data_IF_467582215228
#
_entry.id   IF_467582215228
#
_cell.length_a   1.000
_cell.length_b   1.000
_cell.length_c   1.000
_cell.angle_alpha   90.00
_cell.angle_beta   90.00
_cell.angle_gamma   90.00
#
_symmetry.space_group_name_H-M   'P 1'
#
loop_
_entity.id
_entity.type
_entity.pdbx_description
1 polymer ?
#
# COMPACT_ATOMS: atom_id res chain seq x y z
N UNK A 1 46.49 6.48 0.31
CA UNK A 1 46.07 5.54 -0.04
C UNK A 1 44.81 5.47 -0.99
N UNK A 2 45.57 4.70 -1.89
CA UNK A 2 45.02 4.73 -3.24
C UNK A 2 43.51 3.50 -3.36
N UNK A 3 42.68 4.05 -3.86
CA UNK A 3 41.32 3.03 -3.72
C UNK A 3 41.18 1.81 -4.73
N UNK A 4 41.86 0.94 -4.37
CA UNK A 4 41.76 -0.44 -4.57
C UNK A 4 40.40 -0.77 -5.18
N UNK A 5 39.93 -0.51 -6.24
CA UNK A 5 39.31 -1.31 -7.81
C UNK A 5 38.75 0.34 -8.35
N UNK A 6 39.93 0.38 -9.20
CA UNK A 6 39.13 1.90 -10.57
C UNK A 6 38.50 0.30 -11.50
N UNK A 7 37.03 0.65 -11.78
CA UNK A 7 36.43 0.08 -12.89
C UNK A 7 36.81 0.70 -14.14
N UNK A 8 38.05 -0.46 -14.65
CA UNK A 8 38.39 -0.52 -16.07
C UNK A 8 38.03 0.46 -17.25
N UNK A 9 36.21 -0.09 -17.20
CA UNK A 9 35.71 0.15 -18.34
C UNK A 9 34.27 1.26 -17.49
N UNK A 10 34.26 2.56 -17.56
CA UNK A 10 33.27 3.81 -17.44
C UNK A 10 32.20 3.46 -17.98
N UNK A 11 31.04 2.93 -17.20
CA UNK A 11 29.85 2.30 -17.39
C UNK A 11 29.09 4.31 -18.46
N UNK A 12 29.42 3.90 -19.57
CA UNK A 12 28.38 5.04 -20.49
C UNK A 12 27.15 5.69 -19.53
N UNK A 13 27.07 6.84 -18.90
CA UNK A 13 25.63 7.73 -18.61
C UNK A 13 24.68 7.72 -19.31
N UNK A 14 23.67 7.13 -18.68
CA UNK A 14 22.35 6.54 -19.23
C UNK A 14 21.54 8.38 -19.64
N UNK A 15 20.91 8.41 -20.10
CA UNK A 15 20.15 9.73 -20.77
C UNK A 15 19.35 10.05 -19.20
N UNK A 16 18.84 11.42 -19.33
CA UNK A 16 17.78 12.21 -18.52
C UNK A 16 16.95 11.52 -18.80
N UNK A 17 15.88 11.08 -17.99
CA UNK A 17 14.81 10.37 -17.86
C UNK A 17 13.43 11.30 -17.43
N UNK A 18 12.61 11.32 -18.61
CA UNK A 18 11.63 12.24 -18.07
C UNK A 18 10.83 12.15 -16.83
N UNK A 19 10.43 13.74 -16.10
CA UNK A 19 9.73 14.10 -14.67
C UNK A 19 8.81 12.65 -14.42
N UNK A 20 8.32 12.25 -15.74
CA UNK A 20 7.38 11.52 -14.68
C UNK A 20 7.51 10.03 -14.60
N UNK A 21 8.42 9.62 -14.93
CA UNK A 21 9.41 8.10 -14.77
C UNK A 21 8.84 7.82 -13.26
N UNK A 22 9.30 8.12 -12.25
CA UNK A 22 9.19 7.92 -10.98
C UNK A 22 7.79 8.06 -10.71
N UNK A 23 7.49 6.72 -9.80
CA UNK A 23 5.74 6.91 -9.25
C UNK A 23 5.28 7.66 -8.40
N UNK A 24 6.17 7.97 -7.57
CA UNK A 24 5.67 9.31 -6.68
C UNK A 24 5.48 10.55 -7.21
N UNK A 25 5.70 11.01 -8.75
CA UNK A 25 5.33 12.01 -9.44
C UNK A 25 3.71 11.92 -10.23
N UNK A 26 3.66 10.40 -10.27
CA UNK A 26 2.27 9.95 -11.10
C UNK A 26 0.74 10.65 -10.59
N UNK A 27 0.45 11.08 -11.41
CA UNK A 27 -1.42 11.48 -11.37
C UNK A 27 -2.33 10.21 -10.05
N UNK A 28 -2.43 10.39 -9.14
CA UNK A 28 -3.22 9.64 -8.46
C UNK A 28 -5.32 9.65 -8.32
N UNK A 29 -5.54 9.61 -9.61
CA UNK A 29 -7.07 9.20 -10.40
C UNK A 29 -7.95 8.40 -9.45
N UNK A 30 -8.61 9.07 -8.82
CA UNK A 30 -9.46 7.98 -7.90
C UNK A 30 -11.11 8.19 -9.26
N UNK A 31 -11.68 6.70 -9.09
CA UNK A 31 -12.89 6.35 -9.55
C UNK A 31 -13.98 7.47 -9.27
N UNK A 32 -14.66 7.95 -10.11
CA UNK A 32 -15.83 8.53 -9.73
C UNK A 32 -17.14 8.10 -8.51
N UNK A 33 -17.29 6.59 -8.29
CA UNK A 33 -18.05 6.35 -7.91
C UNK A 33 -17.56 5.89 -6.58
N UNK A 34 -16.19 6.33 -6.35
CA UNK A 34 -15.06 6.31 -4.86
C UNK A 34 -15.55 7.67 -4.30
N UNK A 35 -16.98 7.68 -3.38
CA UNK A 35 -16.59 8.67 -2.60
C UNK A 35 -16.46 8.26 -0.87
N UNK A 36 -15.79 8.88 0.10
CA UNK A 36 -15.91 8.55 1.07
C UNK A 36 -17.12 8.03 1.31
N UNK A 37 -17.02 7.05 2.26
CA UNK A 37 -18.47 6.35 2.77
C UNK A 37 -18.92 5.41 2.19
N UNK A 38 -18.85 5.48 0.78
CA UNK A 38 -19.22 4.64 -0.34
C UNK A 38 -19.00 2.82 -0.05
N UNK A 39 -20.05 2.06 0.39
CA UNK A 39 -19.85 1.14 0.57
C UNK A 39 -18.83 0.00 -0.61
N UNK A 40 -17.96 -0.78 -0.49
CA UNK A 40 -17.28 -1.40 -1.24
C UNK A 40 -17.10 -2.89 -1.29
N UNK A 41 -17.14 -3.74 -2.48
CA UNK A 41 -16.83 -5.45 -2.44
C UNK A 41 -15.50 -5.47 -2.82
N UNK A 42 -15.19 -5.98 -1.63
CA UNK A 42 -13.41 -6.55 -1.80
C UNK A 42 -13.79 -7.53 -3.21
N UNK A 43 -12.61 -7.48 -3.93
CA UNK A 43 -12.57 -8.39 -5.03
C UNK A 43 -11.67 -9.48 -4.57
N UNK A 44 -10.40 -9.31 -4.53
CA UNK A 44 -8.93 -9.73 -4.02
C UNK A 44 -8.67 -9.77 -2.42
N UNK A 45 -7.26 -10.83 -2.50
CA UNK A 45 -7.26 -11.11 -1.07
C UNK A 45 -8.09 -11.81 0.31
N UNK A 46 -7.28 -11.66 1.36
CA UNK A 46 -8.14 -12.57 2.10
C UNK A 46 -9.56 -12.20 2.49
N UNK A 47 -10.10 -10.91 2.50
CA UNK A 47 -10.97 -10.04 2.51
C UNK A 47 -12.06 -10.82 1.57
N UNK A 48 -11.63 -10.76 0.39
CA UNK A 48 -12.80 -11.28 -0.94
C UNK A 48 -14.17 -11.49 -0.69
N UNK A 49 -14.96 -10.67 -1.48
CA UNK A 49 -16.35 -11.17 -1.64
C UNK A 49 -17.33 -10.04 0.16
N UNK A 50 -16.36 -9.78 0.92
CA UNK A 50 -16.75 -8.71 2.30
C UNK A 50 -17.12 -7.53 1.43
N UNK A 51 -17.83 -7.04 2.30
CA UNK A 51 -18.08 -5.56 2.08
C UNK A 51 -17.91 -4.87 3.61
N UNK A 52 -16.99 -3.66 2.79
CA UNK A 52 -16.26 -2.85 3.61
C UNK A 52 -16.40 -0.99 3.10
N UNK A 53 -16.05 -0.24 3.75
CA UNK A 53 -16.36 0.72 3.97
C UNK A 53 -14.78 1.85 3.11
N UNK A 54 -15.48 2.79 2.71
CA UNK A 54 -13.98 3.44 1.90
C UNK A 54 -14.13 5.06 3.05
N UNK A 55 -13.12 5.40 2.87
CA UNK A 55 -12.75 6.15 4.18
C UNK A 55 -11.79 7.42 3.63
N UNK A 56 -10.43 7.11 2.91
CA UNK A 56 -9.86 7.73 2.45
C UNK A 56 -8.96 7.32 0.95
N UNK A 57 -8.13 8.11 0.20
CA UNK A 57 -6.96 7.84 -0.64
C UNK A 57 -5.64 8.07 0.04
N UNK A 58 -4.69 7.25 0.41
CA UNK A 58 -3.54 7.84 1.08
C UNK A 58 -2.88 7.98 -0.52
N UNK A 59 -1.63 8.69 -0.34
CA UNK A 59 -0.73 9.73 -0.90
C UNK A 59 0.07 8.78 -2.18
N UNK A 60 0.15 7.64 -1.69
CA UNK A 60 0.45 6.33 -3.06
C UNK A 60 -0.84 6.05 -3.56
N UNK A 61 -1.86 6.37 -3.84
CA UNK A 61 -3.16 6.88 -4.40
C UNK A 61 -3.56 5.05 -4.11
N UNK A 62 -3.01 4.10 -3.27
CA UNK A 62 -3.90 3.28 -2.93
C UNK A 62 -5.21 3.92 -1.31
N UNK A 63 -6.49 2.86 -1.60
CA UNK A 63 -7.47 3.42 -0.56
C UNK A 63 -7.52 2.92 0.83
N UNK A 64 -7.36 3.55 1.45
CA UNK A 64 -7.67 2.98 3.03
C UNK A 64 -8.83 3.08 3.12
N UNK A 65 -9.31 1.36 3.73
CA UNK A 65 -10.88 0.72 3.84
C UNK A 65 -10.80 0.15 5.10
N UNK A 66 -11.74 0.70 5.90
CA UNK A 66 -12.28 -0.12 7.15
C UNK A 66 -13.54 -0.95 6.81
N UNK A 67 -13.67 -2.67 7.39
CA UNK A 67 -14.94 -3.11 7.21
C UNK A 67 -15.11 -2.82 8.90
N UNK A 68 -16.05 -2.67 9.72
CA UNK A 68 -16.07 -2.36 11.11
C UNK A 68 -15.84 -3.90 11.70
N UNK A 69 -14.77 -3.95 11.93
CA UNK A 69 -14.17 -5.23 12.06
C UNK A 69 -14.63 -6.29 13.32
N UNK A 70 -15.69 -5.98 14.09
CA UNK A 70 -17.07 -6.66 14.71
C UNK A 70 -18.05 -7.53 14.06
N UNK A 71 -18.05 -6.80 13.08
CA UNK A 71 -19.41 -6.66 12.13
C UNK A 71 -18.31 -7.64 11.22
N UNK A 72 -17.50 -7.82 10.26
CA UNK A 72 -16.78 -8.23 9.27
C UNK A 72 -15.62 -9.07 9.13
N UNK A 73 -15.01 -8.42 10.09
CA UNK A 73 -13.43 -9.39 10.54
C UNK A 73 -12.64 -8.33 9.55
N UNK A 74 -12.92 -7.50 8.87
CA UNK A 74 -12.11 -6.38 8.12
C UNK A 74 -11.37 -5.00 9.00
N UNK A 75 -9.89 -5.94 9.01
CA UNK A 75 -9.03 -4.59 9.62
C UNK A 75 -9.34 -3.68 8.38
N UNK A 76 -8.72 -2.13 9.65
CA UNK A 76 -8.31 -1.22 8.63
C UNK A 76 -7.08 -1.75 7.43
N UNK A 77 -7.22 -1.48 6.22
CA UNK A 77 -6.39 -1.98 5.20
C UNK A 77 -6.16 -0.98 4.06
N UNK A 78 -4.96 -1.14 3.58
CA UNK A 78 -4.56 -0.63 2.21
C UNK A 78 -5.70 -1.02 0.77
N UNK A 79 -5.66 -0.70 0.20
CA UNK A 79 -6.01 -1.84 -1.26
C UNK A 79 -6.63 -0.35 -2.55
N UNK A 80 -5.92 -1.81 -3.46
CA UNK A 80 -5.71 -1.00 -4.84
C UNK A 80 -6.97 -0.84 -5.33
N UNK A 81 -7.76 0.30 -6.12
CA UNK A 81 -8.71 0.41 -6.65
C UNK A 81 -9.42 0.01 -7.65
N UNK A 82 -8.61 -1.05 -8.38
CA UNK A 82 -8.75 -1.85 -9.35
C UNK A 82 -9.51 -3.65 -8.66
N UNK A 83 -9.20 -3.58 -7.45
CA UNK A 83 -9.61 -4.86 -6.94
C UNK A 83 -10.87 -4.70 -6.27
N UNK A 84 -11.66 -3.78 -6.45
CA UNK A 84 -12.75 -3.20 -5.98
C UNK A 84 -13.92 -2.34 -6.35
N UNK A 85 -15.04 -3.42 -6.25
CA UNK A 85 -16.42 -2.58 -6.36
C UNK A 85 -16.71 -1.67 -5.69
N UNK A 86 -17.16 -0.04 -6.26
CA UNK A 86 -18.09 0.45 -5.78
C UNK A 86 -19.44 0.35 -5.99
N UNK A 87 -20.03 0.37 -4.66
CA UNK A 87 -21.68 0.23 -4.24
C UNK A 87 -22.64 1.65 -4.70
N UNK A 88 -23.55 1.46 -4.93
CA UNK A 88 -24.67 2.53 -5.29
C UNK A 88 -24.82 3.38 -3.38
N UNK A 89 -24.38 2.18 -2.49
CA UNK A 89 -24.51 2.54 -1.10
C UNK A 89 -23.65 3.36 -0.67
N UNK A 90 -23.78 4.57 0.13
CA UNK A 90 -23.12 5.47 0.72
C UNK A 90 -23.70 5.59 1.84
N UNK A 91 -22.57 5.68 3.16
CA UNK A 91 -22.71 5.96 4.14
C UNK A 91 -22.38 7.70 4.85
N UNK A 92 -22.86 8.55 5.86
CA UNK A 92 -22.62 9.38 6.17
C UNK A 92 -20.92 9.37 7.45
N UNK A 93 -19.95 9.55 6.24
CA UNK A 93 -19.19 10.06 7.17
C UNK A 93 -18.25 11.34 8.04
N UNK A 94 -19.28 12.08 8.42
CA UNK A 94 -18.90 13.20 8.34
C UNK A 94 -18.08 13.47 9.94
N UNK A 95 -18.94 12.97 11.08
CA UNK A 95 -18.48 12.65 12.10
C UNK A 95 -16.91 12.02 12.80
N UNK A 96 -16.58 11.14 11.86
CA UNK A 96 -15.23 10.09 12.09
C UNK A 96 -14.33 10.73 11.38
N UNK A 97 -13.48 10.78 12.93
CA UNK A 97 -12.13 11.65 12.44
C UNK A 97 -11.45 10.83 11.99
N UNK A 98 -10.32 10.63 10.97
CA UNK A 98 -9.38 9.91 10.30
C UNK A 98 -8.00 10.10 11.05
N UNK A 99 -7.48 9.75 11.75
CA UNK A 99 -6.24 10.17 12.39
C UNK A 99 -4.91 10.19 11.12
N UNK A 100 -3.85 11.34 11.55
CA UNK A 100 -3.20 11.64 10.38
C UNK A 100 -1.94 10.62 10.51
N UNK A 101 -1.95 9.92 11.31
CA UNK A 101 -0.63 9.15 11.56
C UNK A 101 -0.83 7.80 10.53
N UNK A 102 -2.24 7.74 10.08
CA UNK A 102 -2.49 6.54 9.17
C UNK A 102 -2.33 6.92 7.76
N UNK A 103 -0.81 6.69 7.68
CA UNK A 103 -0.49 6.70 6.21
C UNK A 103 0.39 5.82 5.67
N UNK A 104 0.72 5.87 4.50
CA UNK A 104 1.64 5.00 4.10
C UNK A 104 2.50 3.96 4.16
N UNK A 105 2.94 4.53 5.18
CA UNK A 105 4.76 4.07 6.29
C UNK A 105 3.70 3.41 7.33
N UNK A 106 2.74 4.11 7.82
CA UNK A 106 2.22 3.25 8.99
C UNK A 106 1.93 1.35 7.87
N UNK A 107 1.22 1.12 7.47
CA UNK A 107 0.97 -0.08 6.75
C UNK A 107 2.24 -0.39 6.24
N UNK A 108 3.35 -0.05 6.09
CA UNK A 108 4.28 -0.60 4.85
C UNK A 108 4.75 -2.20 6.00
N UNK A 109 5.20 -3.27 5.37
CA UNK A 109 5.31 -4.29 5.89
C UNK A 109 6.84 -4.45 6.27
N UNK A 110 6.87 -4.59 7.60
CA UNK A 110 8.32 -4.65 8.37
C UNK A 110 9.31 -5.39 7.18
N UNK A 111 10.26 -5.06 7.08
CA UNK A 111 11.15 -6.53 6.50
C UNK A 111 12.21 -6.30 7.50
N UNK A 112 12.19 -7.92 8.01
CA UNK A 112 13.17 -8.59 8.47
C UNK A 112 14.86 -8.75 8.01
N UNK A 113 15.95 -8.04 8.60
CA UNK A 113 16.81 -8.03 8.34
C UNK A 113 17.72 -9.45 8.29
N UNK A 114 18.34 -9.92 7.02
CA UNK A 114 18.51 -11.46 6.40
C UNK A 114 19.82 -11.20 7.88
N UNK A 115 19.96 -12.57 8.14
CA UNK A 115 21.43 -12.65 9.13
C UNK A 115 21.83 -12.87 8.27
N UNK A 116 23.83 -13.08 8.88
CA UNK A 116 24.38 -12.76 8.50
C UNK A 116 25.06 -14.75 8.24
N UNK A 117 24.39 -15.77 8.90
CA UNK A 117 25.05 -16.92 8.66
C UNK A 117 23.39 -18.12 7.88
N UNK A 118 23.64 -17.72 6.61
CA UNK A 118 21.84 -17.99 6.03
C UNK A 118 21.65 -20.13 6.35
N UNK A 119 22.51 -20.89 6.70
CA UNK A 119 22.21 -22.08 6.87
C UNK A 119 22.17 -22.92 8.15
N UNK A 120 22.19 -22.59 9.14
CA UNK A 120 21.82 -22.51 10.79
C UNK A 120 20.67 -21.86 11.12
N UNK A 121 19.62 -21.05 10.21
CA UNK A 121 18.45 -20.63 10.80
C UNK A 121 16.95 -20.52 9.82
N UNK A 122 17.41 -21.94 9.13
CA UNK A 122 16.41 -22.18 7.68
C UNK A 122 14.97 -22.67 8.52
N UNK A 123 15.30 -23.33 9.66
CA UNK A 123 13.93 -23.74 9.77
C UNK A 123 13.33 -23.00 11.22
N UNK A 124 13.72 -21.90 11.68
CA UNK A 124 13.42 -20.78 12.75
C UNK A 124 12.74 -20.26 12.37
N UNK A 125 11.26 -20.42 12.35
CA UNK A 125 10.13 -19.49 12.08
C UNK A 125 9.94 -18.63 12.28
N UNK A 126 10.46 -17.75 11.69
CA UNK A 126 10.46 -15.78 12.36
C UNK A 126 8.91 -15.61 12.45
N UNK A 127 8.08 -15.77 13.52
CA UNK A 127 6.98 -15.21 13.85
C UNK A 127 6.67 -13.69 13.48
N UNK A 128 5.90 -13.43 12.72
CA UNK A 128 5.71 -12.19 11.91
C UNK A 128 4.40 -11.69 13.39
#
# INVERSE_FOLDING_TARGET
MCPKLVSVVKRRKKPKLSKNKFFKNHPKKLKPSMTPGTIVILLAGRHKGKRAVFLKQLGSGLLLITGPHKLNGCPLRRINQIYMIGTKTKLNIKDVEIPDHLNDSYFKRIKQKKRINPEADIFVTQKK
#
